data_IF_233389145975
#
_entry.id   IF_233389145975
#
_cell.length_a   1.000
_cell.length_b   1.000
_cell.length_c   1.000
_cell.angle_alpha   90.00
_cell.angle_beta   90.00
_cell.angle_gamma   90.00
#
_symmetry.space_group_name_H-M   'P 1'
#
loop_
_entity.id
_entity.type
_entity.pdbx_description
1 polymer ?
#
# COMPACT_ATOMS: atom_id res chain seq x y z
N UNK A 1 -3.13 11.07 13.27
CA UNK A 1 -3.78 10.07 11.90
C UNK A 1 -2.48 10.51 11.18
N UNK A 2 -1.32 9.29 10.55
CA UNK A 2 -0.56 9.35 9.52
C UNK A 2 -0.44 8.38 8.63
N UNK A 3 -0.07 8.32 7.29
CA UNK A 3 -0.20 8.00 6.42
C UNK A 3 1.54 7.08 6.61
N UNK A 4 1.52 5.81 6.56
CA UNK A 4 2.59 5.06 5.88
C UNK A 4 2.40 4.11 4.84
N UNK A 5 3.85 4.35 4.38
CA UNK A 5 3.46 3.42 2.98
C UNK A 5 5.44 2.38 2.90
N UNK A 6 4.68 0.79 2.78
CA UNK A 6 5.87 0.12 2.42
C UNK A 6 6.21 0.37 1.03
N UNK A 7 7.51 0.87 0.80
CA UNK A 7 7.87 1.11 -0.51
C UNK A 7 8.60 0.36 -1.38
N UNK A 8 8.67 -0.76 -0.91
CA UNK A 8 8.71 -2.53 -1.75
C UNK A 8 8.09 -2.43 -2.56
N UNK A 9 8.81 -2.25 -3.56
CA UNK A 9 7.80 -2.59 -5.49
C UNK A 9 6.51 -1.45 -5.24
N UNK A 10 6.44 -0.34 -4.64
CA UNK A 10 4.87 0.23 -4.48
C UNK A 10 4.42 1.42 -5.54
N UNK A 11 4.18 1.24 -6.51
CA UNK A 11 3.95 2.35 -7.60
C UNK A 11 3.52 3.64 -7.16
N UNK A 12 2.73 3.58 -6.25
CA UNK A 12 1.92 4.77 -6.16
C UNK A 12 2.95 5.80 -4.84
N UNK A 13 3.99 5.49 -4.71
CA UNK A 13 4.46 6.04 -3.53
C UNK A 13 4.49 7.70 -4.16
N UNK A 14 4.94 8.40 -4.70
CA UNK A 14 4.48 9.71 -5.45
C UNK A 14 3.24 10.41 -5.18
N UNK A 15 2.07 9.58 -6.14
CA UNK A 15 1.02 10.37 -5.69
C UNK A 15 0.34 9.85 -4.13
N UNK A 16 0.49 9.65 -3.30
CA UNK A 16 0.54 9.23 -2.08
C UNK A 16 1.08 10.18 -1.30
N UNK A 17 2.23 10.69 -1.58
CA UNK A 17 2.62 11.44 -0.84
C UNK A 17 2.74 12.48 -1.56
N UNK A 18 1.84 13.13 -2.56
CA UNK A 18 1.41 14.78 -2.80
C UNK A 18 0.31 14.59 -1.87
N UNK A 19 -0.98 13.59 -2.29
CA UNK A 19 -2.09 13.76 -1.51
C UNK A 19 -1.71 14.39 -0.08
N UNK A 20 -0.71 13.13 0.48
CA UNK A 20 -0.49 13.59 1.90
C UNK A 20 -0.06 15.27 2.30
N UNK A 21 1.13 15.60 1.07
CA UNK A 21 1.16 17.04 1.30
C UNK A 21 0.33 17.75 1.20
N UNK A 22 -0.83 18.13 0.11
CA UNK A 22 -1.77 18.33 -0.40
C UNK A 22 -3.28 18.76 1.39
N UNK A 23 -3.03 17.78 1.83
CA UNK A 23 -3.86 17.40 3.02
C UNK A 23 -3.36 17.86 4.42
N UNK A 24 -2.08 18.00 4.38
CA UNK A 24 -1.00 18.34 5.50
C UNK A 24 -0.60 17.40 6.29
N UNK A 25 -0.88 15.60 6.11
CA UNK A 25 -1.01 14.85 6.67
C UNK A 25 0.33 14.28 6.86
N UNK A 26 1.04 13.77 8.08
CA UNK A 26 2.53 13.52 8.01
C UNK A 26 2.63 12.03 7.10
N UNK A 27 3.56 11.78 6.27
CA UNK A 27 3.83 10.69 5.53
C UNK A 27 5.08 10.39 6.32
N UNK A 28 5.15 8.76 6.03
CA UNK A 28 6.00 8.08 6.25
C UNK A 28 6.51 6.92 5.46
N UNK A 29 7.80 7.18 4.34
CA UNK A 29 8.55 5.88 3.50
C UNK A 29 8.72 5.22 4.06
N UNK A 30 8.82 3.89 4.43
CA UNK A 30 9.66 2.97 4.90
C UNK A 30 10.31 2.00 3.23
N UNK A 31 11.26 1.74 3.60
CA UNK A 31 12.04 1.01 2.21
C UNK A 31 13.39 0.40 3.01
N UNK A 32 13.91 -0.53 2.00
CA UNK A 32 14.82 -1.56 2.40
C UNK A 32 16.15 -0.43 1.45
N UNK A 33 17.75 -0.69 2.26
CA UNK A 33 18.77 -0.47 1.53
C UNK A 33 18.79 -0.10 0.18
N UNK A 34 18.36 -1.16 -0.77
CA UNK A 34 18.52 -1.75 -2.11
C UNK A 34 17.16 -0.55 -2.75
N UNK A 35 16.24 0.10 -2.13
CA UNK A 35 15.62 0.95 -3.04
C UNK A 35 14.87 2.77 -1.99
N UNK A 36 15.82 2.74 -2.10
CA UNK A 36 15.87 4.19 -1.35
C UNK A 36 15.07 5.35 -2.04
N UNK A 37 13.81 5.27 -1.53
CA UNK A 37 12.81 7.03 -2.15
C UNK A 37 13.08 7.50 -1.45
N UNK A 38 13.21 8.63 -1.34
CA UNK A 38 13.09 10.17 -1.26
C UNK A 38 12.39 10.99 -1.67
N UNK A 39 11.34 11.52 -0.90
CA UNK A 39 10.29 12.33 -1.55
C UNK A 39 10.10 13.89 -0.81
N UNK A 40 10.02 14.96 -1.39
CA UNK A 40 9.31 16.29 -0.44
C UNK A 40 8.20 15.77 0.29
N UNK A 41 8.14 16.30 1.48
CA UNK A 41 6.79 16.32 1.83
C UNK A 41 6.53 14.89 3.02
N UNK A 42 7.80 14.05 2.74
CA UNK A 42 7.35 12.77 3.29
C UNK A 42 8.70 12.55 4.43
N UNK A 43 8.87 12.00 5.47
CA UNK A 43 9.57 11.38 5.83
C UNK A 43 10.33 9.48 5.57
N UNK A 44 11.55 10.03 4.87
CA UNK A 44 11.65 7.95 4.30
C UNK A 44 12.63 7.63 5.93
N UNK A 45 12.46 6.57 5.90
CA UNK A 45 13.32 5.37 7.09
C UNK A 45 13.84 4.48 6.37
N UNK A 46 14.72 3.99 6.23
CA UNK A 46 15.68 2.86 5.50
C UNK A 46 16.23 1.79 6.58
N UNK A 47 15.81 0.79 6.15
CA UNK A 47 16.56 -0.44 6.87
C UNK A 47 16.91 -1.19 5.87
N UNK A 48 17.83 -2.12 6.90
CA UNK A 48 18.98 -2.87 6.16
C UNK A 48 17.87 -4.22 5.36
N UNK A 49 18.72 -4.86 4.61
CA UNK A 49 18.29 -5.96 3.93
C UNK A 49 18.32 -7.32 5.19
N UNK A 50 16.80 -7.32 5.36
CA UNK A 50 16.68 -8.56 6.60
C UNK A 50 15.73 -8.81 6.36
N UNK A 51 14.80 -10.03 5.87
CA UNK A 51 14.10 -11.00 5.84
C UNK A 51 13.19 -9.85 6.92
N UNK A 52 11.19 -9.68 6.90
CA UNK A 52 11.02 -8.48 7.65
C UNK A 52 11.43 -7.46 8.92
N UNK A 53 12.62 -6.85 8.26
CA UNK A 53 12.58 -5.98 9.04
C UNK A 53 12.14 -4.16 8.75
N UNK A 54 11.60 -4.23 7.59
CA UNK A 54 10.53 -2.94 6.81
C UNK A 54 9.24 -3.31 7.90
N UNK A 55 9.00 -4.84 7.51
CA UNK A 55 7.71 -4.77 8.44
C UNK A 55 7.46 -4.99 10.06
N UNK A 56 8.55 -5.19 10.31
CA UNK A 56 8.75 -5.28 11.80
C UNK A 56 8.41 -3.30 12.04
N UNK A 57 9.13 -2.72 11.33
CA UNK A 57 9.93 -1.19 11.85
C UNK A 57 8.30 -0.67 11.28
N UNK A 58 7.62 -1.12 10.34
CA UNK A 58 5.87 -0.39 10.46
C UNK A 58 5.54 -0.73 11.05
N UNK A 59 4.96 -1.82 11.33
CA UNK A 59 3.81 -2.41 12.64
C UNK A 59 4.42 -1.69 13.89
N UNK A 60 5.79 -1.67 13.82
CA UNK A 60 5.46 -0.83 15.53
C UNK A 60 5.66 0.30 15.61
N UNK A 61 5.68 0.98 14.35
CA UNK A 61 4.93 2.22 14.24
C UNK A 61 3.53 2.92 13.60
N UNK A 62 2.95 2.06 13.62
CA UNK A 62 1.49 2.08 13.12
C UNK A 62 0.65 2.31 14.68
N UNK A 63 -0.34 3.58 14.71
CA UNK A 63 -1.12 3.26 15.51
C UNK A 63 -2.70 3.29 15.28
N UNK A 64 -3.15 3.16 16.42
CA UNK A 64 -4.95 2.96 15.53
C UNK A 64 -5.31 4.17 14.75
N UNK A 65 -6.39 4.12 13.68
CA UNK A 65 -6.81 5.31 12.82
C UNK A 65 -5.43 5.39 12.17
N UNK A 66 -4.51 5.06 11.78
CA UNK A 66 -3.35 4.87 10.49
C UNK A 66 -3.91 4.35 9.49
N UNK A 67 -3.05 4.97 8.47
CA UNK A 67 -3.48 4.54 6.90
C UNK A 67 -2.24 3.81 6.75
N UNK A 68 -2.20 2.77 5.79
CA UNK A 68 -1.22 2.21 5.36
C UNK A 68 -1.52 1.62 4.30
N UNK A 69 -0.33 1.65 3.74
CA UNK A 69 -0.28 1.52 2.00
C UNK A 69 0.51 0.50 1.83
N UNK A 70 0.21 -0.70 1.53
CA UNK A 70 1.22 -2.32 1.21
C UNK A 70 0.39 -3.22 -0.06
N UNK A 71 1.05 -3.60 -0.20
CA UNK A 71 0.88 -5.13 -1.44
C UNK A 71 0.94 -6.21 -0.64
N UNK A 72 2.12 -6.40 0.96
CA UNK A 72 1.88 -7.60 1.40
C UNK A 72 0.97 -7.95 2.37
N UNK A 73 -0.12 -8.90 2.20
CA UNK A 73 -1.47 -9.25 2.78
C UNK A 73 -1.28 -9.89 4.44
N UNK A 74 0.18 -9.97 4.44
CA UNK A 74 0.49 -10.78 6.11
C UNK A 74 0.82 -9.62 6.91
N UNK A 75 1.56 -8.06 6.20
CA UNK A 75 1.60 -7.03 7.00
C UNK A 75 0.55 -6.37 6.95
N UNK A 76 -0.74 -6.67 6.10
CA UNK A 76 -1.71 -5.63 5.97
C UNK A 76 -2.59 -6.36 7.06
N UNK A 77 -2.98 -7.82 7.44
CA UNK A 77 -3.79 -8.19 8.40
C UNK A 77 -2.87 -7.83 9.68
N UNK A 78 -1.63 -7.99 9.80
CA UNK A 78 -0.95 -7.17 11.27
C UNK A 78 -1.47 -5.72 11.68
N UNK A 79 -1.49 -4.93 10.37
CA UNK A 79 -1.97 -3.95 10.74
C UNK A 79 -3.10 -3.74 11.26
N UNK A 80 -4.33 -4.23 10.47
CA UNK A 80 -5.33 -4.43 10.66
C UNK A 80 -5.78 -4.36 12.14
N UNK A 81 -5.05 -5.37 13.19
CA UNK A 81 -5.10 -6.37 14.11
C UNK A 81 -4.98 -4.98 14.97
N UNK A 82 -3.78 -3.89 14.33
CA UNK A 82 -4.00 -2.82 15.52
C UNK A 82 -4.36 -1.83 15.05
N UNK A 83 -5.88 -1.72 14.38
CA UNK A 83 -7.10 -0.93 14.23
C UNK A 83 -6.22 0.19 13.29
N UNK A 84 -5.33 0.05 12.77
CA UNK A 84 -5.12 0.75 10.86
C UNK A 84 -5.83 0.73 10.19
N UNK A 85 -6.47 1.40 9.13
CA UNK A 85 -6.90 1.11 7.46
C UNK A 85 -5.46 0.92 6.86
N UNK A 86 -5.61 -0.04 5.89
CA UNK A 86 -5.14 -0.76 5.27
C UNK A 86 -5.80 -0.87 3.81
N UNK A 87 -4.84 0.15 2.72
CA UNK A 87 -4.48 -0.05 1.43
C UNK A 87 -4.02 -0.62 0.94
N UNK A 88 -4.11 -1.27 -0.60
CA UNK A 88 -3.53 -2.20 -1.56
C UNK A 88 -3.41 -1.23 -2.52
N UNK A 89 -2.11 -1.63 -3.08
CA UNK A 89 -1.47 0.07 -4.12
C UNK A 89 -2.56 -0.14 -5.17
N UNK A 90 -3.24 -0.92 -5.81
CA UNK A 90 -4.34 -0.99 -6.85
C UNK A 90 -5.58 -0.67 -6.63
N UNK A 91 -5.62 -0.03 -5.58
CA UNK A 91 -6.58 1.24 -5.05
C UNK A 91 -8.33 0.47 -4.46
N UNK A 92 -8.06 -0.32 -3.46
CA UNK A 92 -8.88 -0.79 -2.88
C UNK A 92 -8.81 -1.64 -0.99
N UNK A 93 -9.63 -1.44 -0.22
CA UNK A 93 -9.16 -1.76 1.33
C UNK A 93 -9.36 -3.11 1.44
N UNK A 94 -7.98 -3.24 2.56
CA UNK A 94 -8.27 -4.54 2.99
C UNK A 94 -9.05 -4.31 4.44
N UNK A 95 -10.17 -5.57 4.40
CA UNK A 95 -10.94 -5.58 5.46
C UNK A 95 -11.28 -6.99 6.23
N UNK A 96 -11.01 -6.95 7.60
CA UNK A 96 -11.06 -8.32 8.40
C UNK A 96 -11.84 -9.47 7.51
N UNK A 97 -12.84 -8.88 6.87
CA UNK A 97 -13.16 -10.14 5.98
C UNK A 97 -12.71 -10.94 4.69
N UNK A 98 -12.29 -9.60 3.94
CA UNK A 98 -11.53 -10.13 2.51
C UNK A 98 -10.38 -10.41 2.84
N UNK A 99 -9.65 -10.46 4.04
CA UNK A 99 -8.20 -10.30 4.52
C UNK A 99 -8.04 -12.02 4.65
N UNK A 100 -8.84 -12.14 5.27
CA UNK A 100 -8.72 -13.58 5.46
C UNK A 100 -8.71 -15.20 4.14
N UNK A 101 -9.66 -14.49 3.68
CA UNK A 101 -9.94 -15.04 2.03
C UNK A 101 -8.44 -14.70 0.95
N UNK A 102 -7.99 -13.63 1.37
CA UNK A 102 -6.48 -13.37 0.74
C UNK A 102 -5.08 -14.35 1.23
N UNK A 103 -5.07 -14.66 2.50
CA UNK A 103 -4.11 -15.06 2.89
C UNK A 103 -4.62 -16.88 2.97
N UNK A 104 -5.57 -17.11 2.89
CA UNK A 104 -5.56 -18.54 2.28
C UNK A 104 -5.47 -18.83 0.66
N UNK A 105 -5.38 -17.90 0.07
CA UNK A 105 -5.18 -17.89 -1.21
C UNK A 105 -3.54 -18.09 -1.84
N UNK A 106 -2.68 -17.61 -1.11
CA UNK A 106 -1.44 -17.78 -0.58
C UNK A 106 -1.03 -19.11 -0.89
N UNK A 107 -1.52 -19.67 -0.94
CA UNK A 107 -1.00 -21.52 -1.21
C UNK A 107 -0.77 -21.42 -2.81
N UNK A 108 0.27 -21.75 -3.61
CA UNK A 108 0.84 -21.39 -4.73
C UNK A 108 -0.56 -21.92 -5.90
N UNK A 109 -0.43 -20.11 -6.84
CA UNK A 109 -0.98 -20.43 -7.89
C UNK A 109 -1.80 -19.07 -8.00
N UNK A 110 -1.55 -18.40 -8.40
CA UNK A 110 -2.70 -17.43 -9.19
C UNK A 110 -3.17 -16.37 -8.30
N UNK A 111 -2.38 -14.98 -8.95
CA UNK A 111 -2.95 -13.84 -8.46
C UNK A 111 -4.48 -14.02 -8.39
N UNK A 112 -5.23 -12.75 -7.51
CA UNK A 112 -6.23 -12.82 -7.65
C UNK A 112 -6.46 -11.72 -9.06
N UNK A 113 -6.98 -12.59 -9.69
CA UNK A 113 -7.44 -11.40 -11.46
C UNK A 113 -8.69 -11.11 -11.43
N UNK A 114 -9.30 -11.15 -10.30
CA UNK A 114 -11.29 -10.85 -10.40
C UNK A 114 -11.46 -8.93 -11.01
N UNK A 115 -10.89 -8.56 -10.89
CA UNK A 115 -10.88 -7.07 -11.19
C UNK A 115 -10.17 -6.44 -12.22
N UNK A 116 -9.26 -7.20 -12.32
CA UNK A 116 -8.49 -7.12 -13.88
C UNK A 116 -8.79 -7.99 -15.13
N UNK A 117 -9.98 -9.04 -14.68
CA UNK A 117 -10.15 -9.84 -15.71
C UNK A 117 -11.45 -9.13 -15.97
N UNK A 118 -11.91 -8.06 -15.72
CA UNK A 118 -12.87 -7.43 -15.53
C UNK A 118 -12.88 -6.51 -16.84
N UNK A 119 -11.78 -6.17 -16.67
CA UNK A 119 -10.79 -4.62 -17.66
C UNK A 119 -10.01 -5.25 -18.84
N UNK A 120 -9.54 -6.69 -18.82
CA UNK A 120 -8.85 -7.61 -19.93
C UNK A 120 -9.69 -7.65 -21.04
N UNK A 121 -11.04 -7.57 -21.12
CA UNK A 121 -12.08 -7.80 -22.35
C UNK A 121 -12.12 -6.69 -22.68
N UNK A 122 -11.69 -5.32 -22.49
CA UNK A 122 -11.95 -3.81 -23.11
C UNK A 122 -10.32 -3.39 -23.93
N UNK A 123 -9.58 -4.44 -24.01
CA UNK A 123 -8.38 -3.74 -24.93
C UNK A 123 -7.37 -2.76 -24.23
N UNK A 124 -7.37 -2.74 -22.97
CA UNK A 124 -6.31 -1.88 -22.40
C UNK A 124 -5.15 -1.64 -22.62
N UNK A 125 -4.09 -1.08 -23.30
CA UNK A 125 -2.80 -1.09 -23.02
C UNK A 125 -2.18 -1.43 -21.67
N UNK A 126 -0.76 -1.81 -21.59
CA UNK A 126 -0.35 -1.78 -20.48
C UNK A 126 -0.51 -0.79 -19.53
N UNK A 127 0.23 0.43 -20.42
CA UNK A 127 0.23 1.90 -19.64
C UNK A 127 -1.42 2.47 -18.98
N UNK A 128 -2.17 1.98 -20.10
CA UNK A 128 -3.38 2.53 -19.35
C UNK A 128 -3.81 1.60 -18.37
N UNK A 129 -3.12 0.41 -18.19
CA UNK A 129 -3.62 -0.41 -16.51
C UNK A 129 -3.28 0.61 -15.39
N UNK A 130 -1.77 0.74 -15.86
CA UNK A 130 -1.17 1.70 -14.71
C UNK A 130 -1.52 2.49 -14.24
N UNK A 131 -1.79 3.48 -15.41
CA UNK A 131 -3.14 4.99 -15.06
C UNK A 131 -4.09 4.56 -14.51
N UNK A 132 -5.12 3.60 -14.83
CA UNK A 132 -5.92 3.52 -14.19
C UNK A 132 -5.98 3.19 -12.09
N UNK A 133 -4.83 2.61 -12.24
CA UNK A 133 -4.13 1.80 -10.86
C UNK A 133 -3.84 2.93 -10.15
N UNK A 134 -3.28 3.87 -10.34
CA UNK A 134 -2.95 4.92 -10.23
C UNK A 134 -3.81 6.04 -9.48
N UNK A 135 -4.85 6.43 -9.96
CA UNK A 135 -6.19 6.72 -10.11
C UNK A 135 -7.09 6.22 -9.46
N UNK A 136 -7.37 5.00 -9.03
CA UNK A 136 -7.99 4.53 -8.08
C UNK A 136 -7.62 4.54 -6.83
N UNK A 137 -5.83 4.13 -6.44
CA UNK A 137 -5.43 4.00 -5.59
C UNK A 137 -5.51 5.96 -4.65
N UNK A 138 -5.32 6.93 -5.69
CA UNK A 138 -5.38 8.31 -5.76
C UNK A 138 -6.93 8.80 -4.83
N UNK A 139 -7.95 8.14 -6.16
CA UNK A 139 -9.31 8.72 -5.08
C UNK A 139 -9.64 7.85 -3.79
N UNK A 140 -9.29 7.05 -3.79
CA UNK A 140 -9.75 6.39 -1.94
C UNK A 140 -8.70 7.09 -0.79
N UNK A 141 -7.41 6.75 -0.88
CA UNK A 141 -6.49 7.91 -0.45
C UNK A 141 -7.13 9.60 0.19
N UNK A 142 -7.46 9.89 -1.15
CA UNK A 142 -8.69 11.27 -1.02
C UNK A 142 -9.64 10.77 -0.36
N UNK A 143 -10.16 10.05 -0.28
CA UNK A 143 -11.50 10.05 0.56
C UNK A 143 -11.33 9.59 1.96
N UNK A 144 -10.13 9.22 2.00
CA UNK A 144 -9.72 8.85 3.95
C UNK A 144 -8.89 9.99 4.47
N UNK A 145 -8.16 10.25 3.23
CA UNK A 145 -7.59 12.21 3.96
C UNK A 145 -8.42 13.32 4.15
#
# INVERSE_FOLDING_TARGET
MKVLIDADGCPVVDEATEICKQRGVACLILCDTAHEIYRDGAKTLIFDKGADSVDYALINRVSPGDIVITQDYGLASMCLARSARVLHQDGWEYTPENIDGLLQMQLPQSKPSCFIASLTGMGFTSQKRELIRSSASICILDAFL
#
